data_IF_723089369658
#
_entry.id   IF_723089369658
#
_cell.length_a   1.000
_cell.length_b   1.000
_cell.length_c   1.000
_cell.angle_alpha   90.00
_cell.angle_beta   90.00
_cell.angle_gamma   90.00
#
_symmetry.space_group_name_H-M   'P 1'
#
loop_
_entity.id
_entity.type
_entity.pdbx_description
1 polymer ?
#
# COMPACT_ATOMS: atom_id res chain seq x y z
N UNK A 1 -3.86 11.69 6.77
CA UNK A 1 -3.35 11.84 5.26
C UNK A 1 -4.59 11.62 4.36
N UNK A 2 -5.60 11.79 4.36
CA UNK A 2 -6.82 11.52 3.60
C UNK A 2 -6.39 12.01 1.59
N UNK A 3 -7.20 10.78 1.27
CA UNK A 3 -7.32 10.82 -0.24
C UNK A 3 -7.45 12.34 -0.49
N UNK A 4 -8.05 13.34 0.02
CA UNK A 4 -8.29 14.58 0.09
C UNK A 4 -7.12 15.57 0.06
N UNK A 5 -6.59 15.31 0.74
CA UNK A 5 -5.01 15.80 1.20
C UNK A 5 -4.00 15.19 0.27
N UNK A 6 -3.96 14.49 -0.38
CA UNK A 6 -2.78 13.84 -1.47
C UNK A 6 -2.73 12.83 -0.98
N UNK A 7 -3.57 12.16 0.06
CA UNK A 7 -2.95 10.79 0.49
C UNK A 7 -2.72 9.33 -0.65
N UNK A 8 -2.32 8.59 -1.10
CA UNK A 8 -2.24 7.80 -1.93
C UNK A 8 -1.24 6.41 -1.45
N UNK A 9 -2.24 5.55 -1.55
CA UNK A 9 -1.91 3.97 -1.57
C UNK A 9 -0.33 4.11 -1.93
N UNK A 10 1.18 3.59 -1.23
CA UNK A 10 2.04 3.37 -1.77
C UNK A 10 3.06 2.52 -1.19
N UNK A 11 3.76 1.79 -2.14
CA UNK A 11 4.64 0.37 -1.33
C UNK A 11 6.21 0.84 -1.44
N UNK A 12 6.73 0.58 -0.96
CA UNK A 12 8.34 0.81 -1.06
C UNK A 12 9.62 -0.78 -0.23
N UNK A 13 10.38 -0.47 -1.01
CA UNK A 13 11.27 -1.01 -0.78
C UNK A 13 13.03 -0.33 -0.30
N UNK A 14 13.01 -1.06 0.72
CA UNK A 14 14.88 -0.20 1.52
C UNK A 14 15.96 -1.00 1.24
N UNK A 15 17.13 -0.70 0.35
CA UNK A 15 18.11 -1.49 0.67
C UNK A 15 19.14 -1.11 1.47
N UNK A 16 20.47 -1.74 1.49
CA UNK A 16 21.30 -1.11 2.30
C UNK A 16 21.68 0.32 1.52
N UNK A 17 21.50 0.50 0.25
CA UNK A 17 22.28 2.11 -0.65
C UNK A 17 20.93 3.01 -1.00
N UNK A 18 19.91 2.39 -1.47
CA UNK A 18 18.53 2.58 -1.85
C UNK A 18 17.43 2.57 -0.98
N UNK A 19 16.25 3.46 -1.18
CA UNK A 19 15.17 3.80 -1.16
C UNK A 19 14.66 3.88 -2.20
N UNK A 20 13.67 3.05 -2.51
CA UNK A 20 12.49 2.81 -4.17
C UNK A 20 10.99 3.16 -3.25
N UNK A 21 10.31 3.76 -3.75
CA UNK A 21 9.01 3.69 -3.58
C UNK A 21 7.52 3.93 -5.36
N UNK A 22 6.42 3.47 -4.64
CA UNK A 22 5.91 3.56 -5.93
C UNK A 22 4.55 3.86 -5.32
N UNK A 23 3.43 4.38 -6.15
CA UNK A 23 2.26 4.66 -5.76
C UNK A 23 1.46 2.98 -6.93
N UNK A 24 0.39 2.87 -6.94
CA UNK A 24 -0.21 1.77 -7.98
C UNK A 24 -0.21 2.01 -9.41
N UNK A 25 0.34 3.14 -9.46
CA UNK A 25 0.18 3.85 -10.92
C UNK A 25 1.69 4.11 -11.57
N UNK A 26 2.42 4.07 -10.57
CA UNK A 26 3.79 5.09 -10.83
C UNK A 26 4.65 4.39 -10.07
N UNK A 27 6.31 5.07 -10.61
CA UNK A 27 7.38 4.90 -9.35
C UNK A 27 7.05 6.26 -8.96
N UNK A 28 7.34 6.67 -7.43
CA UNK A 28 7.14 8.20 -7.23
C UNK A 28 8.76 8.78 -6.42
N UNK A 29 9.51 8.01 -5.54
CA UNK A 29 10.76 8.10 -5.18
C UNK A 29 11.67 6.92 -5.64
N UNK A 30 13.17 7.61 -5.58
CA UNK A 30 14.46 6.94 -5.22
C UNK A 30 15.37 7.91 -4.86
N UNK A 31 15.74 7.14 -3.50
CA UNK A 31 16.83 7.81 -2.75
C UNK A 31 18.40 7.04 -2.51
N UNK A 32 19.31 7.54 -2.87
CA UNK A 32 20.45 6.79 -2.42
C UNK A 32 20.50 7.34 -0.88
N UNK A 33 20.42 6.15 -0.18
CA UNK A 33 20.96 6.10 1.02
C UNK A 33 22.36 6.90 1.99
N UNK A 34 23.40 6.41 0.70
CA UNK A 34 24.54 6.68 1.17
C UNK A 34 24.76 7.82 0.82
N UNK A 35 24.62 8.45 -0.22
CA UNK A 35 24.97 10.06 -0.90
C UNK A 35 24.02 11.10 -0.47
N UNK A 36 22.93 10.50 0.11
CA UNK A 36 21.94 11.64 0.62
C UNK A 36 20.87 10.79 2.17
N UNK A 37 21.53 10.80 2.90
CA UNK A 37 21.11 9.77 4.03
C UNK A 37 19.68 10.36 4.47
N UNK A 38 19.55 11.87 4.24
CA UNK A 38 18.31 12.61 4.80
C UNK A 38 17.38 12.99 3.49
N UNK A 39 17.80 11.63 2.29
CA UNK A 39 16.57 11.59 1.34
C UNK A 39 16.03 13.17 0.51
N UNK A 40 16.62 13.93 0.52
CA UNK A 40 16.04 15.16 0.30
C UNK A 40 16.22 15.25 -1.32
N UNK A 41 17.17 14.36 -1.65
CA UNK A 41 17.11 14.39 -3.45
C UNK A 41 16.24 13.01 -4.11
N UNK A 42 15.45 12.91 -4.85
CA UNK A 42 14.04 12.46 -5.44
C UNK A 42 15.23 12.24 -6.86
N UNK A 43 15.23 11.13 -7.27
CA UNK A 43 16.14 10.41 -8.56
C UNK A 43 15.60 9.93 -9.06
N UNK A 44 13.70 9.77 -8.80
CA UNK A 44 12.82 8.81 -9.38
C UNK A 44 12.78 9.06 -11.12
N UNK A 45 13.14 10.29 -11.75
CA UNK A 45 13.15 10.79 -13.05
C UNK A 45 13.99 10.95 -13.90
N UNK A 46 14.88 10.66 -13.12
CA UNK A 46 16.51 10.37 -13.93
C UNK A 46 16.74 9.50 -14.63
N UNK A 47 17.02 9.48 -16.22
CA UNK A 47 17.23 8.58 -16.90
C UNK A 47 17.69 7.84 -16.85
N UNK A 48 19.52 8.62 -16.15
CA UNK A 48 20.27 7.37 -15.53
C UNK A 48 20.14 6.46 -14.53
N UNK A 49 18.76 6.48 -13.58
CA UNK A 49 18.08 5.45 -12.58
C UNK A 49 17.64 4.42 -13.20
N UNK A 50 16.79 4.58 -14.46
CA UNK A 50 15.79 3.68 -15.02
C UNK A 50 15.86 2.49 -14.67
N UNK A 51 17.05 2.53 -14.94
CA UNK A 51 17.57 0.45 -14.98
C UNK A 51 17.75 0.21 -13.57
N UNK A 52 18.15 1.05 -12.37
CA UNK A 52 17.69 0.72 -10.95
C UNK A 52 16.88 0.80 -10.76
N UNK A 53 15.28 1.60 -10.88
CA UNK A 53 14.01 1.29 -10.57
C UNK A 53 13.33 0.40 -10.82
N UNK A 54 13.90 -0.07 -12.00
CA UNK A 54 13.38 -1.40 -12.61
C UNK A 54 13.82 -2.43 -11.81
N UNK A 55 14.90 -3.13 -11.62
CA UNK A 55 15.95 -3.18 -10.53
C UNK A 55 14.19 -3.41 -9.45
N UNK A 56 14.78 -2.37 -8.80
CA UNK A 56 14.23 -2.37 -7.34
C UNK A 56 12.28 -2.62 -7.12
N UNK A 57 11.65 -2.51 -8.26
CA UNK A 57 10.47 -2.31 -8.11
C UNK A 57 10.05 -4.60 -9.29
N UNK A 58 11.14 -4.68 -9.57
CA UNK A 58 11.40 -6.22 -9.74
C UNK A 58 11.19 -6.77 -8.38
N UNK A 59 12.30 -5.93 -7.32
CA UNK A 59 12.31 -7.22 -6.02
C UNK A 59 11.12 -6.48 -5.11
N UNK A 60 10.53 -5.22 -5.32
CA UNK A 60 9.28 -5.17 -4.58
C UNK A 60 7.80 -6.16 -4.72
N UNK A 61 7.60 -6.25 -6.82
CA UNK A 61 6.68 -6.97 -6.51
C UNK A 61 6.91 -8.69 -5.98
N UNK A 62 8.02 -8.86 -6.25
CA UNK A 62 8.02 -10.25 -5.57
C UNK A 62 7.51 -10.16 -3.97
N UNK A 63 8.36 -9.37 -3.10
CA UNK A 63 8.19 -9.31 -2.30
C UNK A 63 6.72 -9.00 -1.45
N UNK A 64 5.53 -8.09 -2.65
CA UNK A 64 4.10 -8.12 -2.60
C UNK A 64 3.78 -9.16 -3.18
N UNK A 65 4.09 -10.24 -4.02
CA UNK A 65 3.80 -11.55 -4.24
C UNK A 65 3.48 -12.90 -3.24
N UNK A 66 5.04 -12.21 -2.60
CA UNK A 66 5.12 -13.60 -1.46
C UNK A 66 4.28 -13.28 -0.05
N UNK A 67 4.31 -12.35 0.02
CA UNK A 67 3.13 -11.54 0.92
C UNK A 67 1.76 -11.87 0.36
N UNK A 68 1.31 -12.19 -0.86
CA UNK A 68 -0.56 -11.90 -0.73
C UNK A 68 -0.89 -10.85 -0.87
N UNK A 69 0.22 -9.90 -0.99
CA UNK A 69 0.13 -7.81 -0.80
C UNK A 69 -0.41 -7.83 -2.44
N UNK A 70 -1.76 -7.75 -2.13
CA UNK A 70 -2.74 -7.29 -3.61
C UNK A 70 -2.81 -5.96 -3.88
N UNK A 71 -1.75 -5.10 -3.00
CA UNK A 71 -1.57 -3.21 -3.38
C UNK A 71 -3.20 -2.62 -3.69
N UNK A 72 -3.85 -3.28 -3.06
CA UNK A 72 -5.44 -2.49 -2.60
C UNK A 72 -5.32 -1.28 -2.60
N UNK A 73 -6.12 -0.64 -2.65
CA UNK A 73 -6.64 0.98 -2.60
C UNK A 73 -7.33 0.95 -1.65
N UNK A 74 -7.12 1.45 -0.60
CA UNK A 74 -7.36 2.18 1.00
C UNK A 74 -8.63 1.94 0.94
N UNK A 75 -9.55 2.13 0.29
CA UNK A 75 -11.32 1.57 0.13
C UNK A 75 -11.54 0.13 0.05
N UNK A 76 -10.57 -0.58 -0.88
CA UNK A 76 -10.79 -2.01 -0.97
C UNK A 76 -10.18 -2.86 0.30
N UNK A 77 -9.09 -1.69 0.79
CA UNK A 77 -8.53 -2.46 1.94
C UNK A 77 -9.18 -2.53 3.12
N UNK A 78 -9.92 -1.49 3.17
CA UNK A 78 -11.11 -1.29 4.37
C UNK A 78 -12.20 -2.55 4.14
N UNK A 79 -12.45 -2.13 2.98
CA UNK A 79 -13.81 -3.30 2.77
C UNK A 79 -13.57 -4.78 3.00
N UNK A 80 -12.63 -5.14 2.50
CA UNK A 80 -11.77 -6.71 2.78
C UNK A 80 -11.77 -7.12 3.69
N UNK A 81 -12.02 -5.68 4.97
CA UNK A 81 -11.33 -6.31 6.21
C UNK A 81 -13.07 -5.68 7.50
N UNK A 82 -13.73 -5.53 6.15
CA UNK A 82 -15.25 -5.10 7.36
C UNK A 82 -15.19 -3.85 7.96
N UNK A 83 -14.49 -2.95 7.45
CA UNK A 83 -14.25 -1.67 7.91
C UNK A 83 -15.49 -0.53 6.78
N UNK A 84 -16.12 0.13 6.98
CA UNK A 84 -17.09 0.85 6.19
C UNK A 84 -16.78 2.12 6.82
N UNK A 85 -17.25 3.21 6.21
CA UNK A 85 -16.82 4.94 6.47
C UNK A 85 -15.65 5.26 6.41
N UNK A 86 -14.70 5.37 5.52
CA UNK A 86 -13.78 6.58 5.44
C UNK A 86 -14.46 7.99 5.81
N UNK A 87 -13.98 8.37 6.95
CA UNK A 87 -14.39 9.73 7.56
C UNK A 87 -14.07 10.90 6.04
N UNK A 88 -15.13 11.56 5.64
CA UNK A 88 -14.78 12.81 4.87
C UNK A 88 -13.85 14.01 4.53
N UNK A 89 -12.84 13.10 5.14
CA UNK A 89 -11.57 14.15 5.61
C UNK A 89 -10.14 13.01 6.23
N UNK A 90 -10.46 11.96 6.08
CA UNK A 90 -9.32 10.95 6.74
C UNK A 90 -9.37 9.24 5.84
N UNK A 91 -8.03 8.97 6.60
CA UNK A 91 -8.03 7.25 6.04
C UNK A 91 -7.85 7.13 6.91
N UNK A 92 -8.79 6.80 8.00
CA UNK A 92 -8.57 6.27 9.01
C UNK A 92 -10.19 5.34 9.10
N UNK A 93 -10.62 4.17 8.56
CA UNK A 93 -12.00 3.59 9.14
C UNK A 93 -12.66 4.02 10.57
N UNK A 94 -13.44 4.30 10.80
CA UNK A 94 -13.70 5.13 12.44
C UNK A 94 -15.04 3.64 12.71
N UNK A 95 -15.72 3.02 11.84
CA UNK A 95 -16.58 2.09 12.01
C UNK A 95 -16.59 0.66 11.38
N UNK A 96 -16.51 -0.55 12.49
CA UNK A 96 -16.87 -1.91 11.88
C UNK A 96 -17.72 -1.94 11.70
N UNK A 97 -18.42 -1.64 10.07
CA UNK A 97 -19.98 -2.25 9.64
C UNK A 97 -20.78 -3.28 10.31
N UNK A 98 -21.61 -3.15 11.10
CA UNK A 98 -23.01 -3.74 11.76
C UNK A 98 -23.08 -5.07 10.76
N UNK A 99 -23.04 -4.84 9.70
CA UNK A 99 -23.20 -6.04 8.12
C UNK A 99 -22.34 -6.92 8.31
N UNK A 100 -20.91 -6.46 9.14
CA UNK A 100 -19.47 -7.64 8.82
C UNK A 100 -20.11 -8.58 9.97
N UNK A 101 -20.24 -7.92 11.75
CA UNK A 101 -21.28 -9.05 12.16
C UNK A 101 -22.06 -10.00 11.93
N UNK A 102 -23.50 -9.31 10.80
CA UNK A 102 -24.03 -10.41 9.91
C UNK A 102 -23.99 -11.24 9.48
N UNK A 103 -22.66 -10.90 8.38
CA UNK A 103 -22.45 -11.93 7.56
C UNK A 103 -21.38 -12.95 8.30
N UNK A 104 -20.32 -12.72 9.13
CA UNK A 104 -19.93 -13.53 10.03
C UNK A 104 -20.44 -14.30 10.80
N UNK A 105 -21.69 -13.88 11.24
CA UNK A 105 -23.04 -14.91 12.22
C UNK A 105 -23.47 -16.03 11.13
N UNK A 106 -24.09 -15.31 9.82
CA UNK A 106 -24.69 -16.52 9.04
C UNK A 106 -23.45 -17.37 8.23
N UNK A 107 -22.29 -17.46 7.91
CA UNK A 107 -21.16 -17.99 7.64
C UNK A 107 -21.20 -18.83 9.00
N UNK A 108 -21.01 -18.80 10.19
CA UNK A 108 -20.65 -19.58 11.14
C UNK A 108 -22.12 -20.66 11.89
N UNK A 109 -23.38 -20.40 11.37
CA UNK A 109 -24.65 -20.89 11.51
C UNK A 109 -24.51 -22.16 10.50
N UNK A 110 -24.21 -21.22 9.16
CA UNK A 110 -23.83 -22.50 7.88
C UNK A 110 -23.11 -23.44 7.99
N UNK A 111 -21.50 -22.69 8.87
CA UNK A 111 -20.23 -24.00 8.88
C UNK A 111 -20.81 -24.90 10.39
N UNK A 112 -21.76 -24.76 11.09
CA UNK A 112 -22.55 -25.44 12.21
C UNK A 112 -23.01 -26.65 11.59
N UNK A 113 -23.76 -26.58 10.82
CA UNK A 113 -24.75 -27.74 10.41
C UNK A 113 -24.75 -28.95 9.38
N UNK A 114 -23.15 -29.25 9.22
CA UNK A 114 -22.68 -30.66 8.83
C UNK A 114 -22.47 -31.19 10.18
#
# INVERSE_FOLDING_TARGET
WSAQRGGVAYRGIRTSRYTYVKTKEKPWMLFDNQEDPCQLQNRVDDPAMGSLCRHLNGQLQRILEQQGDEFLSPEELAAKHGFHGLDAGDSIPTEKGEEWYIQAAKLRETAGRN
#
